data_IF_925901701957
#
_entry.id   IF_925901701957
#
_cell.length_a   1.000
_cell.length_b   1.000
_cell.length_c   1.000
_cell.angle_alpha   90.00
_cell.angle_beta   90.00
_cell.angle_gamma   90.00
#
_symmetry.space_group_name_H-M   'P 1'
#
loop_
_entity.id
_entity.type
_entity.pdbx_description
1 polymer ?
#
# COMPACT_ATOMS: atom_id res chain seq x y z
N UNK A 1 -25.78 -30.83 -40.64
CA UNK A 1 -25.78 -30.86 -38.75
C UNK A 1 -24.28 -30.63 -38.73
N UNK A 2 -23.49 -29.51 -38.54
CA UNK A 2 -22.21 -29.21 -38.51
C UNK A 2 -22.24 -28.00 -38.56
N UNK A 3 -22.70 -27.38 -37.91
CA UNK A 3 -22.45 -25.34 -38.02
C UNK A 3 -22.60 -24.75 -35.99
N UNK A 4 -22.86 -25.40 -35.25
CA UNK A 4 -22.99 -25.54 -33.82
C UNK A 4 -22.02 -25.24 -33.53
N UNK A 5 -20.25 -25.74 -33.85
CA UNK A 5 -19.30 -26.09 -32.64
C UNK A 5 -18.31 -24.94 -33.12
N UNK A 6 -18.32 -24.37 -33.89
CA UNK A 6 -16.85 -23.17 -34.22
C UNK A 6 -17.29 -22.22 -33.19
N UNK A 7 -18.24 -21.48 -33.49
CA UNK A 7 -18.45 -20.24 -32.40
C UNK A 7 -18.40 -20.18 -30.94
N UNK A 8 -18.70 -21.64 -30.30
CA UNK A 8 -17.79 -21.25 -28.76
C UNK A 8 -16.84 -21.28 -28.54
N UNK A 9 -15.70 -22.34 -29.12
CA UNK A 9 -14.03 -21.33 -28.48
C UNK A 9 -13.65 -21.05 -29.08
N UNK A 10 -14.27 -19.65 -30.13
CA UNK A 10 -13.55 -18.45 -30.41
C UNK A 10 -13.93 -17.39 -28.75
N UNK A 11 -15.08 -17.61 -28.79
CA UNK A 11 -15.18 -16.45 -27.61
C UNK A 11 -14.33 -16.86 -26.10
N UNK A 12 -13.88 -18.17 -25.81
CA UNK A 12 -13.51 -18.53 -24.75
C UNK A 12 -11.84 -17.77 -24.90
N UNK A 13 -10.94 -18.59 -26.10
CA UNK A 13 -10.17 -17.83 -26.35
C UNK A 13 -10.14 -16.44 -26.54
N UNK A 14 -10.73 -16.07 -27.03
CA UNK A 14 -10.95 -14.56 -27.47
C UNK A 14 -10.80 -13.95 -25.33
N UNK A 15 -11.86 -14.65 -25.03
CA UNK A 15 -11.98 -13.53 -23.43
C UNK A 15 -10.33 -13.87 -22.74
N UNK A 16 -9.68 -15.54 -23.48
CA UNK A 16 -8.83 -15.76 -22.09
C UNK A 16 -7.52 -15.07 -22.87
N UNK A 17 -7.56 -14.52 -24.15
CA UNK A 17 -6.07 -13.57 -24.66
C UNK A 17 -6.61 -12.31 -23.71
N UNK A 18 -7.85 -11.73 -23.99
CA UNK A 18 -7.83 -10.52 -23.19
C UNK A 18 -7.64 -10.83 -21.81
N UNK A 19 -7.80 -11.60 -21.22
CA UNK A 19 -7.46 -11.64 -19.75
C UNK A 19 -6.40 -11.41 -19.51
N UNK A 20 -5.47 -12.21 -20.76
CA UNK A 20 -3.62 -12.54 -20.30
C UNK A 20 -3.06 -11.36 -21.19
N UNK A 21 -3.71 -10.40 -22.16
CA UNK A 21 -3.11 -9.58 -22.18
C UNK A 21 -3.61 -8.26 -21.47
N UNK A 22 -4.52 -8.19 -20.19
CA UNK A 22 -5.05 -7.39 -19.13
C UNK A 22 -3.79 -7.32 -18.03
N UNK A 23 -3.62 -8.81 -17.98
CA UNK A 23 -2.82 -9.65 -17.35
C UNK A 23 -1.59 -9.01 -17.14
N UNK A 24 -1.01 -8.80 -18.25
CA UNK A 24 0.56 -8.70 -18.97
C UNK A 24 0.80 -7.14 -19.01
N UNK A 25 -0.24 -6.29 -19.43
CA UNK A 25 0.02 -4.46 -19.09
C UNK A 25 -0.40 -4.25 -17.79
N UNK A 26 -0.86 -4.93 -17.07
CA UNK A 26 -0.82 -4.91 -15.23
C UNK A 26 0.48 -4.93 -14.83
N UNK A 27 1.21 -6.07 -15.24
CA UNK A 27 2.59 -6.51 -14.58
C UNK A 27 3.60 -5.46 -15.29
N UNK A 28 3.53 -5.10 -16.48
CA UNK A 28 4.18 -4.11 -16.90
C UNK A 28 3.77 -2.44 -16.39
N UNK A 29 2.99 -2.24 -16.29
CA UNK A 29 2.73 -1.08 -15.33
C UNK A 29 3.12 -1.19 -14.45
N UNK A 30 3.19 -2.38 -13.39
CA UNK A 30 3.36 -2.71 -11.80
C UNK A 30 5.08 -2.64 -11.98
N UNK A 31 5.76 -3.10 -13.41
CA UNK A 31 7.04 -3.24 -12.83
C UNK A 31 7.68 -1.58 -12.81
N UNK A 32 7.15 -0.90 -13.83
CA UNK A 32 7.10 0.28 -14.57
C UNK A 32 6.92 1.29 -12.64
N UNK A 33 6.11 1.21 -11.94
CA UNK A 33 5.66 1.90 -10.81
C UNK A 33 6.67 1.68 -9.60
N UNK A 34 7.15 0.48 -9.88
CA UNK A 34 8.16 -0.06 -8.45
C UNK A 34 9.77 0.37 -9.28
N UNK A 35 9.56 0.59 -10.05
CA UNK A 35 10.79 0.98 -11.05
C UNK A 35 11.14 2.51 -10.52
N UNK A 36 10.07 3.25 -10.88
CA UNK A 36 9.46 4.70 -10.47
C UNK A 36 9.72 5.36 -9.66
N UNK A 37 8.90 4.50 -8.46
CA UNK A 37 9.07 4.96 -6.49
C UNK A 37 9.97 4.34 -5.89
N UNK A 38 11.17 3.60 -6.96
CA UNK A 38 12.30 3.33 -5.60
C UNK A 38 13.31 3.76 -6.34
N UNK A 39 12.94 5.00 -7.39
CA UNK A 39 14.32 5.73 -8.15
C UNK A 39 14.41 6.56 -7.51
N UNK A 40 15.74 7.31 -7.11
CA UNK A 40 16.36 7.96 -5.71
C UNK A 40 15.75 9.91 -6.16
N UNK A 41 15.85 10.12 -7.50
CA UNK A 41 14.55 10.99 -7.73
C UNK A 41 13.68 11.27 -7.10
N UNK A 42 12.85 10.38 -7.00
CA UNK A 42 11.97 10.14 -6.61
C UNK A 42 11.44 10.08 -5.25
N UNK A 43 12.47 9.67 -4.25
CA UNK A 43 12.54 9.25 -2.72
C UNK A 43 13.20 10.42 -2.30
N UNK A 44 14.07 11.70 -3.25
CA UNK A 44 14.65 12.62 -2.82
C UNK A 44 13.32 14.13 -2.73
N UNK A 45 12.56 13.69 -3.87
CA UNK A 45 11.59 14.59 -3.67
C UNK A 45 10.42 14.40 -2.51
N UNK A 46 9.96 12.85 -2.41
CA UNK A 46 9.17 12.96 -1.50
C UNK A 46 9.71 13.30 0.09
N UNK A 47 11.34 12.84 0.34
CA UNK A 47 12.22 13.26 1.54
C UNK A 47 12.05 14.87 1.83
N UNK A 48 12.42 15.89 0.45
CA UNK A 48 12.05 17.25 0.44
C UNK A 48 10.62 17.91 0.85
N UNK A 49 10.05 16.73 0.72
CA UNK A 49 8.14 17.49 0.78
C UNK A 49 8.49 16.99 2.20
N UNK A 50 8.60 16.12 2.93
CA UNK A 50 8.50 15.61 4.49
C UNK A 50 9.34 16.56 5.01
N UNK A 51 10.70 17.50 4.62
CA UNK A 51 10.94 18.01 5.64
C UNK A 51 10.89 19.06 5.66
N UNK A 52 10.26 19.60 4.53
CA UNK A 52 9.42 21.00 4.08
C UNK A 52 7.95 21.12 5.10
N UNK A 53 7.21 19.77 4.94
CA UNK A 53 5.97 19.66 6.18
C UNK A 53 6.27 19.44 7.62
N UNK A 54 7.40 19.33 7.95
CA UNK A 54 7.68 19.30 9.32
C UNK A 54 8.54 20.45 10.14
N UNK A 55 9.39 20.97 8.89
CA UNK A 55 10.39 22.22 9.14
C UNK A 55 11.33 22.00 9.94
N UNK A 56 11.77 20.25 9.53
CA UNK A 56 12.79 19.87 10.52
C UNK A 56 13.40 18.90 9.51
N UNK A 57 14.70 17.98 9.44
CA UNK A 57 15.84 17.09 8.53
C UNK A 57 14.45 15.86 8.87
N UNK A 58 13.62 15.32 7.53
CA UNK A 58 13.27 14.11 7.74
C UNK A 58 14.25 13.16 6.75
N UNK A 59 14.63 11.79 7.33
CA UNK A 59 15.59 10.52 6.41
C UNK A 59 14.32 9.63 6.38
N UNK A 60 14.73 9.70 4.89
CA UNK A 60 14.07 7.93 4.40
C UNK A 60 14.93 6.80 5.12
N UNK A 61 13.71 6.02 5.56
CA UNK A 61 13.74 4.81 6.11
C UNK A 61 13.65 4.09 4.94
N UNK A 62 14.11 2.53 5.23
CA UNK A 62 14.18 1.73 3.83
C UNK A 62 14.08 0.33 4.65
N UNK A 63 12.97 -0.91 4.21
CA UNK A 63 12.73 -0.33 2.42
C UNK A 63 11.34 0.40 2.83
N UNK A 64 10.93 0.66 1.93
CA UNK A 64 10.02 1.48 1.06
C UNK A 64 8.51 0.30 1.24
N UNK A 65 7.60 0.30 1.43
CA UNK A 65 6.10 -0.94 1.44
C UNK A 65 5.68 -0.41 0.37
N UNK A 66 5.69 -1.20 -0.53
CA UNK A 66 4.86 -0.96 -1.89
C UNK A 66 3.67 -2.07 -1.59
N UNK A 67 2.12 -1.52 -2.29
CA UNK A 67 1.09 -2.21 -2.40
C UNK A 67 0.43 -2.23 -3.31
N UNK A 68 -0.08 -2.82 -4.06
CA UNK A 68 -1.02 -2.50 -5.21
C UNK A 68 -1.38 -0.95 -5.61
N UNK A 69 -2.11 -0.50 -4.62
CA UNK A 69 -3.01 1.11 -4.82
C UNK A 69 -2.61 1.97 -3.90
N UNK A 70 -0.81 1.70 -3.10
CA UNK A 70 -0.39 2.90 -2.48
C UNK A 70 1.26 2.55 -2.23
N UNK A 71 2.16 3.33 -2.06
CA UNK A 71 3.28 2.98 -1.78
C UNK A 71 3.82 4.07 -0.83
N UNK A 72 4.24 3.53 0.22
CA UNK A 72 4.60 4.48 1.79
C UNK A 72 5.95 4.06 1.75
N UNK A 73 6.05 5.37 2.31
CA UNK A 73 7.46 6.70 2.60
C UNK A 73 7.94 6.37 3.80
N UNK A 74 8.11 5.59 4.91
CA UNK A 74 8.56 5.72 6.43
C UNK A 74 9.85 6.46 6.37
N UNK A 75 9.87 7.81 7.25
CA UNK A 75 10.54 9.14 7.65
C UNK A 75 10.88 8.69 8.88
N UNK A 76 12.25 9.18 9.40
CA UNK A 76 12.68 9.40 11.05
C UNK A 76 12.66 11.14 10.78
N UNK A 77 11.91 11.96 11.40
CA UNK A 77 12.36 12.96 11.39
C UNK A 77 12.74 13.48 12.97
N UNK A 78 14.20 14.68 12.75
CA UNK A 78 14.43 15.52 13.93
C UNK A 78 13.66 15.61 14.52
N UNK A 79 13.98 15.47 15.83
CA UNK A 79 13.26 15.42 17.55
C UNK A 79 11.66 15.08 17.81
N UNK A 80 11.30 14.76 16.48
CA UNK A 80 10.17 13.55 17.02
C UNK A 80 10.53 12.15 17.66
N UNK A 81 9.33 11.62 18.34
CA UNK A 81 9.90 10.07 19.04
C UNK A 81 9.79 9.05 18.92
N UNK A 82 8.86 9.24 17.14
CA UNK A 82 8.09 8.07 16.58
C UNK A 82 8.83 8.10 15.00
N UNK A 83 8.17 7.18 14.39
CA UNK A 83 8.90 7.31 12.78
C UNK A 83 7.10 8.22 12.27
N UNK A 84 7.46 8.48 10.80
CA UNK A 84 6.19 8.77 10.26
C UNK A 84 6.20 7.90 8.71
N UNK A 85 4.49 8.03 8.34
CA UNK A 85 4.65 7.32 6.78
C UNK A 85 4.14 8.45 6.10
N UNK A 86 5.09 8.79 4.99
CA UNK A 86 4.14 9.56 3.56
C UNK A 86 3.63 8.50 2.85
N UNK A 87 2.15 8.86 2.75
CA UNK A 87 1.88 7.35 2.01
C UNK A 87 0.94 8.42 0.56
N UNK A 88 1.63 8.10 -1.06
CA UNK A 88 1.17 8.04 -1.51
C UNK A 88 0.32 7.25 -2.77
N UNK A 89 -0.68 7.42 -3.36
CA UNK A 89 -1.30 6.29 -4.46
C UNK A 89 -0.18 6.08 -5.10
N UNK A 90 -0.33 4.71 -5.74
CA UNK A 90 0.50 4.44 -6.49
C UNK A 90 0.70 4.39 -7.85
N UNK A 91 1.69 5.26 -8.89
CA UNK A 91 1.51 5.74 -9.78
C UNK A 91 0.79 4.54 -10.93
N UNK A 92 -0.18 4.97 -11.63
CA UNK A 92 -0.74 4.23 -12.74
C UNK A 92 -1.74 3.16 -12.30
N UNK A 93 -1.77 2.40 -11.09
CA UNK A 93 -2.64 1.58 -10.42
C UNK A 93 -3.64 2.44 -9.57
N UNK A 94 -3.73 3.53 -8.92
CA UNK A 94 -4.93 4.06 -8.47
C UNK A 94 -5.76 4.89 -9.56
N UNK A 95 -7.03 4.18 -9.72
CA UNK A 95 -8.06 5.08 -10.59
C UNK A 95 -8.46 6.50 -9.10
N UNK A 96 -8.36 7.27 -10.13
CA UNK A 96 -8.92 9.00 -9.44
C UNK A 96 -7.59 9.15 -7.65
N UNK A 97 -6.75 9.69 -8.09
CA UNK A 97 -5.79 9.04 -7.02
C UNK A 97 -5.96 10.42 -5.87
N UNK A 98 -6.49 11.82 -6.12
CA UNK A 98 -7.06 12.49 -5.51
C UNK A 98 -8.25 11.63 -4.29
N UNK A 99 -9.40 11.71 -4.97
CA UNK A 99 -10.67 11.12 -4.86
C UNK A 99 -10.35 9.91 -3.69
N UNK A 100 -9.52 9.06 -3.91
CA UNK A 100 -9.30 7.59 -3.11
C UNK A 100 -8.46 8.27 -2.19
N UNK A 101 -7.50 9.48 -1.88
CA UNK A 101 -6.82 9.49 -1.08
C UNK A 101 -7.34 10.37 -0.29
N UNK A 102 -8.86 11.30 -0.56
CA UNK A 102 -10.01 11.78 0.66
C UNK A 102 -10.74 10.80 1.16
N UNK A 103 -11.18 9.56 0.39
CA UNK A 103 -12.17 8.84 0.36
C UNK A 103 -11.38 8.01 2.03
N UNK A 104 -10.13 7.73 1.97
CA UNK A 104 -8.99 6.82 2.62
C UNK A 104 -9.04 7.66 4.07
N UNK A 105 -9.07 9.16 4.16
CA UNK A 105 -8.87 10.36 5.05
C UNK A 105 -10.04 10.26 5.89
N UNK A 106 -11.27 10.27 5.12
CA UNK A 106 -12.70 10.17 5.09
C UNK A 106 -13.28 9.04 6.35
N UNK A 107 -12.85 7.82 5.65
CA UNK A 107 -12.93 6.82 6.50
C UNK A 107 -12.00 6.20 7.52
N UNK A 108 -10.73 6.57 7.61
CA UNK A 108 -9.94 6.67 8.95
C UNK A 108 -10.91 7.59 10.05
N UNK A 109 -11.27 8.89 9.43
CA UNK A 109 -11.74 9.67 10.67
C UNK A 109 -13.26 9.34 10.96
N UNK A 110 -13.71 8.46 9.96
CA UNK A 110 -15.09 8.07 10.28
C UNK A 110 -14.49 6.69 11.45
N UNK A 111 -14.05 6.11 11.08
CA UNK A 111 -13.04 5.06 12.01
C UNK A 111 -12.80 5.26 13.21
N UNK A 112 -12.26 5.97 13.48
CA UNK A 112 -11.97 6.72 14.73
C UNK A 112 -13.17 7.29 15.80
N UNK A 113 -14.02 8.20 14.90
CA UNK A 113 -15.23 8.60 15.72
C UNK A 113 -16.36 7.41 16.43
N UNK A 114 -16.31 6.45 15.29
CA UNK A 114 -17.45 5.28 15.21
C UNK A 114 -17.15 4.18 15.98
N UNK A 115 -15.73 4.01 16.61
CA UNK A 115 -15.28 2.69 17.24
C UNK A 115 -14.22 2.90 17.91
N UNK A 116 -13.65 1.83 18.84
CA UNK A 116 -12.52 2.11 19.60
C UNK A 116 -11.45 1.33 18.99
N UNK A 117 -11.13 1.17 18.03
CA UNK A 117 -10.01 0.81 16.98
C UNK A 117 -8.99 1.88 16.93
N UNK A 118 -7.96 1.59 17.37
CA UNK A 118 -6.84 2.30 17.53
C UNK A 118 -6.53 2.40 15.50
N UNK A 119 -6.16 3.12 15.27
CA UNK A 119 -6.10 3.73 14.13
C UNK A 119 -4.97 4.69 13.90
N UNK A 120 -4.20 4.80 12.94
CA UNK A 120 -2.98 5.96 13.26
C UNK A 120 -3.47 6.99 12.54
N UNK A 121 -2.42 7.96 13.71
CA UNK A 121 -2.78 9.38 13.66
C UNK A 121 -2.71 9.90 12.31
N UNK A 122 -3.11 10.52 11.74
CA UNK A 122 -3.08 11.80 9.89
C UNK A 122 -2.49 12.92 10.54
N UNK A 123 -1.06 13.07 10.44
CA UNK A 123 -0.90 14.36 10.96
C UNK A 123 -1.34 15.41 9.75
N UNK A 124 -0.95 14.76 8.09
CA UNK A 124 -1.47 15.90 7.18
C UNK A 124 -1.85 15.27 6.33
N UNK A 125 -2.93 15.94 5.15
CA UNK A 125 -3.12 14.95 3.76
C UNK A 125 -3.39 16.71 2.85
N UNK A 126 -3.58 16.02 1.61
CA UNK A 126 -3.61 17.23 0.31
C UNK A 126 -3.01 16.67 -0.86
N UNK A 127 -2.93 17.71 -1.79
CA UNK A 127 -2.60 17.10 -3.14
C UNK A 127 -1.04 18.34 -2.90
N UNK A 128 0.18 17.89 -3.41
CA UNK A 128 1.34 18.47 -3.24
C UNK A 128 1.87 18.51 -5.01
N UNK A 129 2.20 19.61 -5.42
CA UNK A 129 2.76 20.12 -6.69
C UNK A 129 3.61 19.16 -7.62
N UNK A 130 4.74 18.68 -6.37
CA UNK A 130 5.51 17.66 -6.70
C UNK A 130 5.38 16.37 -6.81
N UNK A 131 4.52 16.02 -5.82
CA UNK A 131 4.67 14.24 -5.56
C UNK A 131 3.27 13.85 -5.44
N UNK A 132 1.92 14.94 -5.71
CA UNK A 132 0.71 15.08 -5.86
C UNK A 132 -0.20 14.30 -4.29
N UNK A 133 -1.16 13.72 -4.67
CA UNK A 133 -1.82 13.36 -3.47
C UNK A 133 -1.42 12.23 -2.19
N UNK A 134 -1.06 12.85 -0.97
CA UNK A 134 -0.65 12.07 0.15
C UNK A 134 -1.71 12.41 1.26
N UNK A 135 -1.04 11.29 2.19
CA UNK A 135 -1.65 11.55 3.01
C UNK A 135 -0.19 11.43 4.38
N UNK A 136 0.34 11.82 5.08
CA UNK A 136 1.40 11.05 6.33
C UNK A 136 0.91 11.09 7.60
N UNK A 137 1.38 9.99 8.06
CA UNK A 137 0.64 9.24 9.02
C UNK A 137 1.78 8.73 10.11
N UNK A 138 1.35 8.30 11.46
CA UNK A 138 2.22 7.91 12.41
C UNK A 138 2.48 6.50 12.47
N UNK A 139 3.94 6.21 12.32
CA UNK A 139 4.17 4.80 12.01
C UNK A 139 3.76 4.60 13.68
N UNK A 140 2.89 3.19 13.67
CA UNK A 140 2.83 2.23 14.96
C UNK A 140 3.96 1.55 15.23
N UNK A 141 5.27 1.09 14.37
CA UNK A 141 6.34 0.23 14.64
C UNK A 141 5.63 -1.53 14.15
N UNK A 142 4.85 -1.91 13.75
CA UNK A 142 4.44 -2.78 13.59
C UNK A 142 4.61 -2.64 11.93
N UNK A 143 5.95 -2.83 11.38
CA UNK A 143 5.86 -3.05 9.77
C UNK A 143 5.36 -4.60 9.10
N UNK A 144 4.91 -5.34 10.26
CA UNK A 144 4.53 -6.84 10.05
C UNK A 144 3.28 -6.96 9.43
N UNK A 145 3.10 -7.43 8.20
CA UNK A 145 1.37 -7.71 7.71
C UNK A 145 0.85 -8.41 9.04
N UNK A 146 -0.50 -8.22 8.86
CA UNK A 146 -1.39 -9.14 9.43
C UNK A 146 -1.18 -10.68 9.26
N UNK A 147 -1.04 -10.86 8.00
CA UNK A 147 -1.01 -12.44 7.20
C UNK A 147 0.34 -13.05 8.69
N UNK A 148 1.54 -12.50 8.62
CA UNK A 148 2.81 -12.75 9.50
C UNK A 148 2.80 -12.47 10.88
N UNK A 149 1.61 -12.24 11.20
CA UNK A 149 1.49 -11.48 12.97
C UNK A 149 0.55 -12.80 13.34
N UNK A 150 -0.28 -13.47 12.42
CA UNK A 150 -1.52 -14.19 12.68
C UNK A 150 -0.94 -15.66 12.12
N UNK A 151 0.24 -16.09 11.71
CA UNK A 151 1.05 -17.12 10.42
C UNK A 151 1.03 -18.35 12.31
N UNK A 152 1.04 -19.43 12.10
CA UNK A 152 1.92 -20.65 12.66
C UNK A 152 2.77 -20.61 12.47
N UNK A 153 3.73 -20.89 13.29
CA UNK A 153 5.32 -21.01 13.42
C UNK A 153 5.43 -22.10 12.19
N UNK A 154 6.49 -22.00 11.80
CA UNK A 154 6.42 -23.62 10.37
C UNK A 154 8.25 -23.31 10.21
N UNK A 155 8.84 -24.55 9.64
CA UNK A 155 9.82 -24.83 9.67
C UNK A 155 10.69 -24.54 8.64
N UNK A 156 9.66 -24.50 7.44
CA UNK A 156 9.80 -23.99 6.46
C UNK A 156 9.11 -23.05 5.85
N UNK A 157 10.16 -21.67 5.49
CA UNK A 157 9.64 -20.48 5.33
C UNK A 157 8.75 -20.47 3.78
N UNK A 158 8.90 -21.88 3.05
CA UNK A 158 8.43 -21.86 1.39
C UNK A 158 6.82 -22.22 1.81
N UNK A 159 6.95 -23.23 2.87
CA UNK A 159 5.20 -23.54 3.55
C UNK A 159 3.54 -23.19 3.33
N UNK A 160 3.25 -23.22 2.86
CA UNK A 160 2.10 -22.43 2.96
C UNK A 160 1.29 -21.71 4.40
N UNK A 161 1.83 -20.30 4.57
CA UNK A 161 1.29 -20.20 5.73
C UNK A 161 -0.37 -20.75 6.02
N UNK A 162 -0.35 -21.18 7.22
CA UNK A 162 -1.84 -21.20 8.02
C UNK A 162 -1.92 -20.21 9.45
N UNK A 163 -3.67 -20.07 9.58
CA UNK A 163 -3.68 -19.44 10.59
C UNK A 163 -3.28 -20.05 11.63
N UNK A 164 -2.52 -19.26 12.64
CA UNK A 164 -2.19 -20.03 14.12
C UNK A 164 -3.25 -19.79 14.91
N UNK A 165 -4.36 -21.43 14.97
CA UNK A 165 -5.51 -21.76 16.10
C UNK A 165 -4.95 -21.77 17.25
N UNK A 166 -3.86 -21.28 17.73
CA UNK A 166 -3.29 -20.96 19.11
C UNK A 166 -3.18 -19.80 19.85
N UNK A 167 -3.32 -18.65 19.18
CA UNK A 167 -3.40 -17.53 18.75
C UNK A 167 -4.48 -17.14 20.42
N UNK A 168 -3.74 -16.83 21.44
CA UNK A 168 -4.51 -16.19 22.43
C UNK A 168 -5.37 -14.57 22.32
N UNK A 169 -6.85 -14.31 23.40
CA UNK A 169 -7.35 -13.39 23.06
C UNK A 169 -6.29 -12.55 23.30
N UNK A 170 -5.54 -12.43 24.56
CA UNK A 170 -4.64 -11.25 25.27
C UNK A 170 -3.86 -10.82 24.02
N UNK A 171 -3.21 -11.91 23.27
CA UNK A 171 -2.38 -11.25 22.06
C UNK A 171 -3.21 -10.79 21.17
N UNK A 172 -4.15 -11.30 20.81
CA UNK A 172 -5.01 -10.05 19.83
C UNK A 172 -5.46 -8.51 20.14
N UNK A 173 -5.55 -8.36 21.35
CA UNK A 173 -6.15 -7.28 22.01
C UNK A 173 -4.54 -6.36 22.15
N UNK A 174 -3.53 -7.03 21.82
CA UNK A 174 -2.26 -5.99 22.25
C UNK A 174 -1.58 -6.29 20.68
N UNK A 175 -2.15 -6.44 19.35
CA UNK A 175 -1.85 -6.57 18.32
C UNK A 175 -1.78 -5.24 17.53
#
# INVERSE_FOLDING_TARGET
MALYGCIQYSSTAIAYNLAQLYSDQSDERWEKAIKHVRASATCRKVEAFASRTFGKQATLVTPLIIGGFNVVYPFKVEGLTFQVLVRLPCPDQAMFPEEKTMLEVATAACIKQQTQLLIPEIFHHGVDDEIGPYMIIKDLGTRRGMSHALEAPRDDPNDTPILNPKISEAFFRNL
#
